data_IF_880267714264
#
_entry.id   IF_880267714264
#
_cell.length_a   1.000
_cell.length_b   1.000
_cell.length_c   1.000
_cell.angle_alpha   90.00
_cell.angle_beta   90.00
_cell.angle_gamma   90.00
#
_symmetry.space_group_name_H-M   'P 1'
#
loop_
_entity.id
_entity.type
_entity.pdbx_description
1 polymer ?
#
# COMPACT_ATOMS: atom_id res chain seq x y z
N UNK A 1 -2.15 2.05 8.54
CA UNK A 1 -2.43 1.96 7.25
C UNK A 1 -2.03 0.50 6.71
N UNK A 2 -2.38 -0.34 6.98
CA UNK A 2 -2.73 -1.96 7.17
C UNK A 2 -3.04 -2.25 5.49
N UNK A 3 -3.57 -1.22 4.87
CA UNK A 3 -4.22 -1.54 3.27
C UNK A 3 -3.29 -1.43 2.81
N UNK A 4 -2.25 -1.14 2.82
CA UNK A 4 -0.69 -0.83 2.30
C UNK A 4 0.23 -2.58 1.92
N UNK A 5 -0.19 -3.34 3.08
CA UNK A 5 -0.13 -4.55 2.79
C UNK A 5 -0.77 -5.77 2.30
N UNK A 6 -1.82 -5.11 1.98
CA UNK A 6 -2.98 -6.13 1.26
C UNK A 6 -2.45 -6.71 0.21
N UNK A 7 -2.60 -7.72 -0.30
CA UNK A 7 -1.66 -7.66 -1.80
C UNK A 7 -2.97 -7.63 -2.82
N UNK A 8 -2.12 -7.36 -4.17
CA UNK A 8 -2.76 -6.64 -5.28
C UNK A 8 -2.34 -7.54 -6.62
N UNK A 9 -3.50 -7.74 -7.19
CA UNK A 9 -2.78 -7.99 -8.60
C UNK A 9 -3.56 -9.60 -8.62
N UNK A 10 -4.38 -10.13 -9.36
CA UNK A 10 -4.32 -11.42 -9.95
C UNK A 10 -3.37 -12.88 -9.83
N UNK A 11 -2.51 -11.87 -11.05
CA UNK A 11 -1.02 -12.83 -11.34
C UNK A 11 -0.48 -13.38 -9.74
N UNK A 12 -0.43 -11.68 -9.30
CA UNK A 12 0.77 -11.83 -7.99
C UNK A 12 -0.22 -12.70 -6.78
N UNK A 13 -1.25 -13.14 -6.75
CA UNK A 13 -2.24 -13.52 -5.47
C UNK A 13 -2.55 -15.04 -6.03
N UNK A 14 -2.46 -15.03 -7.66
CA UNK A 14 -2.26 -16.24 -7.77
C UNK A 14 -1.32 -17.04 -7.74
N UNK A 15 0.03 -16.71 -7.04
CA UNK A 15 1.54 -17.08 -7.33
C UNK A 15 1.50 -16.79 -5.63
N UNK A 16 1.07 -17.15 -4.85
CA UNK A 16 0.50 -16.72 -3.31
C UNK A 16 1.57 -15.66 -2.98
N UNK A 17 1.45 -14.24 -3.14
CA UNK A 17 2.41 -12.83 -3.32
C UNK A 17 3.94 -13.15 -3.53
N UNK A 18 4.28 -14.81 -3.98
CA UNK A 18 5.37 -14.39 -4.43
C UNK A 18 6.08 -13.64 -6.40
N UNK A 19 5.91 -12.59 -5.70
CA UNK A 19 5.98 -11.50 -7.33
C UNK A 19 7.01 -10.59 -7.18
N UNK A 20 8.09 -10.17 -5.94
CA UNK A 20 8.84 -9.38 -6.46
C UNK A 20 10.06 -9.53 -6.98
N UNK A 21 10.46 -10.43 -7.50
CA UNK A 21 11.25 -10.86 -8.68
C UNK A 21 10.97 -10.70 -9.92
N UNK A 22 9.16 -10.90 -9.91
CA UNK A 22 8.58 -10.96 -11.77
C UNK A 22 7.96 -9.85 -11.92
N UNK A 23 7.67 -9.11 -11.18
CA UNK A 23 6.83 -7.44 -11.43
C UNK A 23 6.73 -7.05 -12.71
N UNK A 24 5.76 -7.87 -13.17
CA UNK A 24 6.02 -7.81 -14.62
C UNK A 24 5.11 -7.17 -15.16
N UNK A 25 3.60 -6.95 -14.39
CA UNK A 25 2.76 -6.68 -14.76
C UNK A 25 1.74 -5.29 -14.25
N UNK A 26 1.22 -4.64 -14.23
CA UNK A 26 0.96 -3.01 -13.89
C UNK A 26 0.73 -2.83 -12.80
N UNK A 27 0.99 -4.22 -11.47
CA UNK A 27 0.64 -3.92 -9.80
C UNK A 27 2.09 -3.85 -9.51
N UNK A 28 3.11 -4.07 -10.55
CA UNK A 28 4.50 -4.17 -10.14
C UNK A 28 4.64 -2.94 -9.63
N UNK A 29 4.58 -1.50 -9.45
CA UNK A 29 4.47 -0.01 -8.26
C UNK A 29 4.58 -0.85 -6.97
N UNK A 30 3.57 -1.74 -6.73
CA UNK A 30 3.28 -1.88 -5.73
C UNK A 30 4.36 -3.38 -5.21
N UNK A 31 4.98 -3.79 -5.89
CA UNK A 31 5.27 -5.30 -5.29
C UNK A 31 6.96 -4.87 -5.20
N UNK A 32 7.53 -4.32 -6.38
CA UNK A 32 8.86 -3.92 -6.72
C UNK A 32 9.14 -2.77 -7.94
N UNK A 33 8.97 -1.27 -7.36
CA UNK A 33 9.17 -0.54 -8.72
C UNK A 33 10.05 -0.66 -9.84
N UNK A 34 10.66 -0.99 -9.77
CA UNK A 34 11.96 -1.81 -10.52
C UNK A 34 11.14 -2.19 -11.89
N UNK A 35 10.36 -3.18 -12.00
CA UNK A 35 9.16 -3.69 -12.35
C UNK A 35 8.80 -3.14 -13.61
N UNK A 36 8.74 -1.43 -13.39
CA UNK A 36 8.16 -0.85 -14.33
C UNK A 36 9.31 -1.16 -15.73
N UNK A 37 10.27 -0.74 -15.55
CA UNK A 37 11.24 -0.50 -16.49
C UNK A 37 11.59 -1.79 -17.01
N UNK A 38 11.28 -2.68 -16.26
CA UNK A 38 12.34 -4.27 -16.79
C UNK A 38 11.43 -4.50 -18.39
N UNK A 39 9.93 -4.18 -18.46
CA UNK A 39 9.81 -4.85 -19.27
C UNK A 39 9.00 -3.50 -20.53
N UNK A 40 9.62 -2.95 -20.36
CA UNK A 40 10.02 -1.64 -21.75
C UNK A 40 8.64 -1.15 -22.19
N UNK A 41 6.76 -1.67 -21.58
CA UNK A 41 6.20 -1.55 -22.38
C UNK A 41 4.85 -0.06 -21.55
N UNK A 42 4.41 0.33 -22.45
CA UNK A 42 3.35 1.67 -21.66
C UNK A 42 1.99 0.55 -20.81
N UNK A 43 1.83 0.48 -19.58
CA UNK A 43 0.94 0.01 -19.10
C UNK A 43 0.19 0.56 -18.20
N UNK A 44 -1.24 0.42 -18.39
CA UNK A 44 -2.41 0.84 -17.79
C UNK A 44 -3.13 -0.60 -17.24
N UNK A 45 -3.22 -0.21 -15.51
CA UNK A 45 -3.54 -1.40 -15.18
C UNK A 45 -5.00 -1.15 -14.06
N UNK A 46 -5.87 -1.95 -13.60
CA UNK A 46 -6.97 -1.71 -12.97
C UNK A 46 -7.31 -3.19 -12.12
N UNK A 47 -7.36 -2.73 -10.80
CA UNK A 47 -7.71 -3.81 -10.04
C UNK A 47 -8.74 -3.58 -9.24
N UNK A 48 -10.08 -4.14 -9.29
CA UNK A 48 -11.11 -4.15 -8.76
C UNK A 48 -11.47 -5.22 -7.60
N UNK A 49 -11.40 -5.20 -6.53
CA UNK A 49 -11.76 -6.54 -5.59
C UNK A 49 -13.12 -5.81 -4.45
N UNK A 50 -14.02 -7.11 -4.52
CA UNK A 50 -15.24 -6.24 -3.50
C UNK A 50 -14.24 -7.35 -2.24
N UNK A 51 -14.49 -6.34 -1.12
CA UNK A 51 -13.81 -8.00 -0.06
C UNK A 51 -15.03 -7.90 1.64
N UNK A 52 -14.69 -8.25 2.09
CA UNK A 52 -16.17 -8.97 3.32
C UNK A 52 -16.40 -7.16 3.82
N UNK A 53 -18.03 -7.50 4.52
CA UNK A 53 -18.32 -5.83 5.04
C UNK A 53 -18.53 -5.26 3.89
N UNK A 54 -19.03 -5.15 2.86
CA UNK A 54 -19.07 -4.00 1.93
C UNK A 54 -17.60 -2.95 1.81
N UNK A 55 -16.62 -3.63 1.66
CA UNK A 55 -15.63 -3.18 1.42
C UNK A 55 -14.73 -3.07 0.17
N UNK A 56 -14.79 -2.57 -0.61
CA UNK A 56 -14.06 -2.35 -1.58
C UNK A 56 -12.26 -1.30 -2.01
N UNK A 57 -11.33 -2.55 -2.63
CA UNK A 57 -10.63 -2.46 -2.75
C UNK A 57 -9.66 -2.25 -4.16
N UNK A 58 -9.78 -1.08 -4.22
CA UNK A 58 -9.05 -0.82 -5.40
C UNK A 58 -8.07 -0.33 -5.78
N UNK A 59 -7.35 -0.45 -7.14
CA UNK A 59 -5.83 -0.62 -7.38
C UNK A 59 -6.13 0.36 -8.75
N UNK A 60 -5.26 1.23 -9.04
CA UNK A 60 -4.88 1.92 -10.70
C UNK A 60 -3.35 2.67 -10.35
N UNK A 61 -2.96 1.68 -11.74
CA UNK A 61 -1.59 2.47 -12.03
C UNK A 61 -1.57 2.97 -13.87
N UNK A 62 -0.58 3.30 -14.14
CA UNK A 62 -0.12 3.45 -15.48
C UNK A 62 1.79 4.19 -15.59
N UNK A 63 2.02 3.17 -16.19
CA UNK A 63 3.40 3.27 -16.95
C UNK A 63 4.08 3.54 -17.95
N UNK A 64 4.95 4.82 -18.12
CA UNK A 64 5.35 4.98 -19.69
C UNK A 64 6.83 4.86 -20.18
N UNK A 65 7.01 4.68 -20.67
CA UNK A 65 8.76 5.18 -20.84
C UNK A 65 8.69 6.86 -21.44
N UNK A 66 9.51 7.40 -20.61
CA UNK A 66 10.67 8.65 -20.79
C UNK A 66 11.43 8.63 -22.28
N UNK A 67 12.13 7.30 -22.01
CA UNK A 67 13.49 7.33 -23.13
C UNK A 67 13.37 5.41 -22.85
N UNK A 68 14.62 5.23 -23.85
CA UNK A 68 14.66 3.50 -23.38
C UNK A 68 15.35 2.64 -22.56
N UNK A 69 15.22 3.72 -21.48
CA UNK A 69 15.78 3.71 -20.07
C UNK A 69 15.11 4.05 -18.85
N UNK A 70 14.54 5.39 -19.21
CA UNK A 70 13.58 5.94 -17.87
C UNK A 70 12.45 5.77 -18.27
N UNK A 71 11.79 5.77 -16.88
CA UNK A 71 10.23 5.34 -17.05
C UNK A 71 9.75 5.77 -15.88
N UNK A 72 8.38 6.46 -16.20
CA UNK A 72 7.46 7.19 -15.15
C UNK A 72 6.24 6.07 -14.56
N UNK A 73 5.44 6.64 -13.24
CA UNK A 73 4.42 5.80 -13.16
C UNK A 73 3.76 6.38 -12.35
N UNK A 74 2.51 6.58 -11.83
CA UNK A 74 1.28 6.82 -11.35
C UNK A 74 0.61 5.48 -10.74
N UNK A 75 0.04 5.10 -9.62
CA UNK A 75 -0.65 4.44 -9.06
C UNK A 75 -1.70 5.31 -7.47
N UNK A 76 -2.70 4.56 -7.95
CA UNK A 76 -3.31 4.84 -7.00
C UNK A 76 -4.09 4.05 -6.15
N UNK A 77 -3.86 3.44 -5.10
CA UNK A 77 -4.61 2.05 -3.91
C UNK A 77 -5.78 3.32 -2.74
N UNK A 78 -6.80 2.39 -3.45
CA UNK A 78 -8.14 2.68 -2.40
C UNK A 78 -8.64 2.10 -1.66
N UNK A 79 -9.21 2.14 -0.53
CA UNK A 79 -10.23 0.99 0.13
C UNK A 79 -11.26 1.98 0.52
N UNK A 80 -12.69 1.70 0.35
CA UNK A 80 -13.92 2.76 0.92
C UNK A 80 -14.83 1.69 1.78
N UNK A 81 -15.32 2.01 2.14
CA UNK A 81 -16.16 1.60 3.26
C UNK A 81 -17.55 2.17 2.98
N UNK A 82 -18.53 1.41 2.62
CA UNK A 82 -19.88 1.90 2.71
C UNK A 82 -20.41 2.45 4.34
N UNK A 83 -21.44 3.30 3.70
CA UNK A 83 -21.82 4.16 4.87
C UNK A 83 -22.46 3.40 6.50
N UNK A 84 -21.92 3.51 7.48
CA UNK A 84 -22.47 3.16 8.63
C UNK A 84 -23.08 3.65 9.55
N UNK A 85 -23.87 3.46 10.55
CA UNK A 85 -25.14 3.67 11.10
C UNK A 85 -24.39 4.25 12.74
N UNK A 86 -24.51 5.57 13.19
CA UNK A 86 -24.18 5.92 14.47
C UNK A 86 -24.76 5.33 15.38
N UNK A 87 -24.05 4.31 15.97
CA UNK A 87 -25.39 3.53 17.64
C UNK A 87 -25.03 4.33 18.54
N UNK A 88 -25.48 4.70 19.27
CA UNK A 88 -25.42 5.44 21.22
C UNK A 88 -25.82 4.36 22.13
N UNK A 89 -25.25 4.76 23.28
CA UNK A 89 -26.19 3.91 24.26
C UNK A 89 -27.33 4.42 24.36
N UNK A 90 -28.63 3.50 24.55
CA UNK A 90 -29.90 3.85 24.45
C UNK A 90 -30.51 4.78 23.50
N UNK A 91 -30.56 5.10 22.41
CA UNK A 91 -30.35 5.12 20.96
C UNK A 91 -29.95 4.81 19.96
N UNK A 92 -29.78 3.21 19.43
CA UNK A 92 -29.64 2.54 18.16
C UNK A 92 -29.73 2.88 16.75
N UNK A 93 -31.12 4.18 16.32
CA UNK A 93 -31.77 4.62 15.64
C UNK A 93 -31.27 6.15 15.56
N UNK A 94 -30.35 6.57 15.41
CA UNK A 94 -29.73 8.29 15.49
C UNK A 94 -30.24 8.82 14.47
N UNK A 95 -30.04 7.85 13.45
CA UNK A 95 -30.14 8.24 11.76
C UNK A 95 -28.96 8.63 11.34
N UNK A 96 -27.69 8.88 12.41
CA UNK A 96 -26.89 9.45 11.59
C UNK A 96 -25.99 8.55 11.30
N UNK A 97 -25.23 8.69 9.39
CA UNK A 97 -24.05 7.41 9.07
C UNK A 97 -22.78 8.34 9.59
N UNK A 98 -21.85 7.40 9.08
CA UNK A 98 -20.21 7.89 8.89
C UNK A 98 -19.74 6.55 7.79
N UNK A 99 -18.67 7.18 6.98
CA UNK A 99 -17.52 6.36 6.46
C UNK A 99 -16.38 6.13 6.76
N UNK A 100 -15.61 5.51 5.88
CA UNK A 100 -14.22 5.31 6.36
C UNK A 100 -13.67 5.12 4.72
N UNK A 101 -12.42 5.24 4.64
CA UNK A 101 -11.55 5.12 3.35
C UNK A 101 -10.03 5.53 3.47
N UNK A 102 -9.47 4.59 2.39
CA UNK A 102 -7.95 4.62 3.06
C UNK A 102 -7.57 4.77 1.56
N UNK A 103 -6.24 6.14 1.35
CA UNK A 103 -6.38 6.11 0.15
C UNK A 103 -4.44 6.27 0.31
N UNK A 104 -4.07 6.16 -1.02
CA UNK A 104 -2.57 6.09 -1.18
C UNK A 104 -2.54 6.77 -2.92
N UNK A 105 -1.74 8.01 -2.92
CA UNK A 105 -1.17 8.38 -4.16
C UNK A 105 0.10 8.10 -4.49
N UNK A 106 0.79 7.42 -5.48
CA UNK A 106 2.25 7.40 -5.92
C UNK A 106 2.41 7.81 -6.82
N UNK A 107 3.95 8.21 -6.73
CA UNK A 107 4.68 8.95 -7.95
C UNK A 107 6.29 7.38 -8.20
N UNK A 108 6.16 6.52 -9.31
CA UNK A 108 6.87 6.20 -9.56
C UNK A 108 8.41 6.38 -10.74
N UNK A 109 9.40 6.60 -10.29
CA UNK A 109 10.50 6.80 -11.22
C UNK A 109 11.43 5.30 -11.53
N UNK A 110 11.59 4.70 -12.23
CA UNK A 110 12.63 3.15 -12.41
C UNK A 110 13.26 3.68 -13.48
N UNK A 111 14.98 3.07 -13.54
CA UNK A 111 15.73 3.14 -14.43
C UNK A 111 16.60 1.70 -14.77
N UNK A 112 16.94 1.69 -16.13
CA UNK A 112 17.36 0.33 -16.95
C UNK A 112 18.83 0.70 -16.41
N UNK A 113 20.00 0.56 -15.62
CA UNK A 113 21.22 1.11 -15.32
C UNK A 113 21.85 0.00 -16.63
N UNK A 114 21.32 -1.13 -16.79
CA UNK A 114 21.92 -2.03 -17.94
C UNK A 114 20.96 -2.70 -18.26
N UNK A 115 20.94 -3.67 -19.52
CA UNK A 115 19.95 -4.56 -20.02
C UNK A 115 19.55 -5.47 -19.16
N UNK A 116 20.24 -5.61 -17.89
CA UNK A 116 19.84 -7.24 -16.98
C UNK A 116 19.61 -6.30 -15.50
N UNK A 117 19.89 -4.81 -15.13
CA UNK A 117 19.29 -4.95 -14.02
C UNK A 117 18.97 -2.91 -13.92
N UNK A 118 17.70 -3.15 -12.57
CA UNK A 118 16.94 -2.25 -12.77
C UNK A 118 16.88 -1.82 -11.54
N UNK A 119 16.25 -0.52 -11.27
CA UNK A 119 16.33 0.32 -10.09
C UNK A 119 15.15 1.31 -10.40
N UNK A 120 14.14 1.08 -9.19
CA UNK A 120 12.70 1.92 -8.82
C UNK A 120 12.78 2.32 -7.78
N UNK A 121 12.21 3.57 -7.66
CA UNK A 121 12.09 4.97 -6.64
C UNK A 121 10.11 5.21 -6.23
N UNK A 122 9.24 4.71 -5.58
CA UNK A 122 8.22 5.11 -5.71
C UNK A 122 7.83 5.99 -4.37
N UNK A 123 7.46 7.57 -4.26
CA UNK A 123 7.54 8.48 -3.67
C UNK A 123 6.03 8.15 -3.25
N UNK A 124 4.94 8.06 -1.87
CA UNK A 124 3.25 7.61 -1.87
C UNK A 124 3.19 8.81 -0.70
N UNK A 125 1.70 9.48 -0.75
CA UNK A 125 0.97 10.12 0.04
C UNK A 125 -0.15 9.53 0.32
N UNK A 126 -0.19 9.26 1.37
CA UNK A 126 -1.20 8.38 2.25
C UNK A 126 -2.22 9.15 3.18
N UNK A 127 -3.46 8.63 3.29
CA UNK A 127 -3.84 9.39 3.79
C UNK A 127 -5.37 8.28 4.47
N UNK A 128 -5.41 8.28 5.82
CA UNK A 128 -6.55 7.68 6.39
C UNK A 128 -7.30 8.10 6.53
N UNK A 129 -8.67 8.00 6.67
CA UNK A 129 -10.18 8.86 6.99
C UNK A 129 -11.23 8.00 8.10
N UNK A 130 -11.56 8.09 9.15
CA UNK A 130 -12.76 7.72 9.53
C UNK A 130 -13.85 8.81 10.16
N UNK A 131 -14.97 8.68 9.98
CA UNK A 131 -15.70 10.20 10.18
C UNK A 131 -15.19 11.77 9.76
N UNK A 132 -14.79 11.97 10.81
CA UNK A 132 -14.62 13.90 10.60
C UNK A 132 -12.67 13.68 11.34
N UNK A 133 -12.57 12.44 11.40
CA UNK A 133 -10.89 12.05 11.92
C UNK A 133 -10.21 11.69 10.68
N UNK A 134 -8.93 12.11 10.84
CA UNK A 134 -7.65 11.84 9.33
C UNK A 134 -6.41 11.81 9.98
N UNK A 135 -5.39 10.70 8.95
CA UNK A 135 -4.12 10.79 9.46
C UNK A 135 -3.60 11.01 7.99
N UNK A 136 -2.42 11.86 7.96
CA UNK A 136 -1.31 11.86 6.64
C UNK A 136 -0.40 10.98 6.97
N UNK A 137 0.27 10.73 5.90
CA UNK A 137 2.02 10.42 6.01
C UNK A 137 2.53 10.34 4.80
N UNK A 138 3.66 10.20 4.64
CA UNK A 138 4.35 10.28 3.75
C UNK A 138 5.20 8.37 3.58
N UNK A 139 5.41 7.70 2.24
CA UNK A 139 6.41 6.80 2.30
C UNK A 139 6.80 6.29 0.92
N UNK A 140 8.10 5.98 0.72
CA UNK A 140 9.02 5.60 -0.12
C UNK A 140 8.88 4.09 -0.15
N UNK A 141 9.23 3.71 -1.78
CA UNK A 141 9.50 1.85 -1.70
C UNK A 141 10.52 2.31 -2.50
N UNK A 142 11.48 1.44 -2.35
CA UNK A 142 12.50 1.45 -3.13
C UNK A 142 12.89 -0.03 -3.85
N UNK A 143 12.85 -0.36 -4.95
CA UNK A 143 13.32 -1.74 -5.44
C UNK A 143 14.26 -2.14 -6.94
N UNK A 144 14.91 -3.28 -6.66
CA UNK A 144 15.88 -3.75 -7.78
C UNK A 144 15.52 -4.60 -8.52
N UNK A 145 15.79 -5.30 -9.55
CA UNK A 145 15.49 -6.16 -9.97
C UNK A 145 16.68 -6.52 -11.20
N UNK A 146 17.30 -7.66 -11.17
CA UNK A 146 18.86 -8.40 -11.56
C UNK A 146 18.16 -9.69 -12.18
N UNK A 147 18.50 -9.51 -14.00
CA UNK A 147 18.35 -10.63 -14.52
C UNK A 147 19.77 -11.54 -14.55
N UNK A 148 20.11 -12.58 -14.69
CA UNK A 148 20.86 -13.06 -14.52
C UNK A 148 20.90 -13.83 -15.60
N UNK A 149 22.90 -14.11 -16.27
CA UNK A 149 23.17 -14.98 -17.64
C UNK A 149 22.30 -16.18 -17.74
N UNK A 150 21.81 -16.65 -16.39
CA UNK A 150 21.53 -18.23 -16.50
C UNK A 150 19.67 -18.00 -16.57
N UNK A 151 19.06 -16.96 -16.96
CA UNK A 151 17.57 -16.55 -16.41
C UNK A 151 16.90 -16.77 -15.05
N UNK A 152 17.51 -16.71 -14.19
CA UNK A 152 16.84 -16.32 -12.79
C UNK A 152 17.19 -14.94 -12.64
N UNK A 153 15.89 -14.27 -11.72
CA UNK A 153 15.58 -13.06 -11.53
C UNK A 153 15.66 -12.90 -10.36
N UNK A 154 16.24 -12.05 -10.00
CA UNK A 154 16.68 -11.62 -9.02
C UNK A 154 15.61 -10.23 -8.27
N UNK A 155 14.52 -10.33 -7.20
CA UNK A 155 14.51 -9.25 -6.87
C UNK A 155 14.57 -8.94 -5.46
N UNK A 156 14.54 -7.25 -5.35
CA UNK A 156 14.67 -6.42 -3.83
C UNK A 156 13.67 -5.88 -3.81
N UNK A 157 12.46 -5.50 -2.87
CA UNK A 157 12.14 -4.93 -2.78
C UNK A 157 12.11 -4.03 -1.03
N UNK A 158 11.95 -2.76 -0.18
CA UNK A 158 11.54 -2.37 0.52
C UNK A 158 10.58 -1.36 0.05
N UNK A 159 9.64 -1.89 0.94
CA UNK A 159 7.98 -0.98 0.54
C UNK A 159 7.41 -0.22 1.82
N UNK A 160 6.95 1.13 1.99
CA UNK A 160 6.16 1.51 3.32
C UNK A 160 7.80 2.50 4.13
N UNK A 161 8.64 2.40 3.40
CA UNK A 161 9.27 3.30 4.59
C UNK A 161 9.22 4.57 4.75
N UNK A 162 8.58 5.41 5.81
CA UNK A 162 8.21 6.59 6.16
C UNK A 162 7.90 6.91 7.60
N UNK A 163 7.80 8.34 8.35
CA UNK A 163 7.50 8.19 9.14
C UNK A 163 5.99 8.22 9.92
N UNK A 164 6.01 8.20 11.28
CA UNK A 164 5.06 7.17 12.05
C UNK A 164 3.44 8.33 11.29
N UNK A 165 2.70 7.84 11.35
CA UNK A 165 1.25 8.73 11.05
C UNK A 165 0.53 8.76 12.39
N UNK A 166 -0.26 9.70 12.64
CA UNK A 166 -1.10 10.43 13.91
C UNK A 166 -2.26 10.60 13.37
N UNK A 167 -3.33 9.86 13.97
CA UNK A 167 -4.67 10.83 13.66
C UNK A 167 -4.96 11.98 14.47
N UNK A 168 -5.44 12.40 13.47
CA UNK A 168 -6.06 14.00 13.98
C UNK A 168 -7.54 14.19 13.48
N UNK A 169 -8.49 15.05 14.26
CA UNK A 169 -9.74 15.33 13.56
C UNK A 169 -10.81 15.87 14.38
N UNK A 170 -12.16 16.20 14.72
CA UNK A 170 -12.81 16.65 15.27
C UNK A 170 -13.32 15.69 16.07
N UNK A 171 -13.90 14.68 15.65
CA UNK A 171 -14.11 13.31 16.78
C UNK A 171 -13.34 13.29 17.99
N UNK A 172 -11.95 13.95 18.14
CA UNK A 172 -11.38 13.75 19.04
C UNK A 172 -11.53 14.86 20.13
N UNK A 173 -12.26 15.84 19.61
CA UNK A 173 -12.68 16.79 20.60
C UNK A 173 -13.40 16.81 21.85
N UNK A 174 -13.29 16.50 22.69
CA UNK A 174 -13.78 16.23 23.96
C UNK A 174 -14.06 17.42 25.16
N UNK A 175 -15.64 17.98 25.73
CA UNK A 175 -15.42 18.67 26.72
C UNK A 175 -14.87 18.18 27.86
N UNK A 176 -14.05 18.47 28.90
CA UNK A 176 -13.21 18.61 29.89
C UNK A 176 -13.49 19.14 30.89
N UNK A 177 -14.15 19.08 31.92
CA UNK A 177 -14.23 20.20 33.49
C UNK A 177 -12.93 20.10 34.04
N UNK A 178 -12.11 20.74 33.85
CA UNK A 178 -10.78 21.33 34.72
C UNK A 178 -10.68 20.93 36.29
N UNK A 179 -12.06 21.07 36.87
CA UNK A 179 -11.70 20.75 38.38
C UNK A 179 -13.25 20.89 38.89
N UNK A 180 -13.93 19.66 39.00
CA UNK A 180 -14.69 19.05 39.07
C UNK A 180 -15.24 19.44 40.96
N UNK A 181 -14.54 19.94 41.42
CA UNK A 181 -14.79 20.81 43.04
C UNK A 181 -15.22 21.92 42.94
N UNK A 182 -15.29 22.75 41.61
CA UNK A 182 -15.60 24.24 42.08
C UNK A 182 -16.91 24.37 40.62
N UNK A 183 -18.03 24.54 41.27
CA UNK A 183 -19.28 24.37 40.45
C UNK A 183 -19.32 25.89 39.76
N UNK A 184 -19.02 26.44 38.40
CA UNK A 184 -19.23 27.26 38.03
C UNK A 184 -17.98 27.85 37.07
N UNK A 185 -17.54 26.79 37.11
CA UNK A 185 -15.99 27.23 36.60
C UNK A 185 -15.28 26.49 35.71
N UNK A 186 -15.34 26.59 34.55
CA UNK A 186 -14.80 26.12 33.25
C UNK A 186 -15.27 24.72 33.26
N UNK A 187 -16.51 24.32 33.40
CA UNK A 187 -16.88 23.07 33.08
C UNK A 187 -17.10 22.11 31.81
N UNK A 188 -16.98 23.63 31.00
CA UNK A 188 -16.74 22.71 29.83
C UNK A 188 -15.83 23.49 28.61
N UNK A 189 -14.63 23.06 29.16
CA UNK A 189 -13.25 23.63 28.43
C UNK A 189 -13.06 22.65 27.40
N UNK A 190 -12.69 22.96 25.71
CA UNK A 190 -12.79 21.93 24.74
C UNK A 190 -11.29 21.43 24.66
N UNK A 191 -11.26 20.22 25.00
CA UNK A 191 -10.06 19.56 24.97
C UNK A 191 -10.03 18.74 23.73
N UNK A 192 -8.51 18.04 23.04
CA UNK A 192 -8.04 17.11 22.24
C UNK A 192 -7.54 15.63 23.18
N UNK A 193 -8.32 14.48 22.95
CA UNK A 193 -7.84 13.79 23.07
C UNK A 193 -6.23 13.61 21.86
N UNK A 194 -5.24 12.62 23.06
CA UNK A 194 -4.24 12.94 22.01
C UNK A 194 -4.24 11.09 22.23
N UNK A 195 -4.10 11.25 20.71
CA UNK A 195 -3.90 9.79 19.45
C UNK A 195 -2.44 9.44 19.95
N UNK A 196 -2.35 8.41 19.96
CA UNK A 196 -0.45 7.66 19.92
C UNK A 196 -0.18 7.71 18.19
N UNK A 197 0.97 7.62 18.00
CA UNK A 197 1.46 7.80 16.60
C UNK A 197 1.65 5.72 16.07
N UNK A 198 1.44 5.20 15.14
CA UNK A 198 1.16 4.35 14.44
C UNK A 198 2.23 4.22 13.20
N UNK A 199 2.85 2.89 13.40
CA UNK A 199 4.22 2.83 12.08
C UNK A 199 3.42 2.48 10.79
N UNK A 200 4.02 2.82 9.85
CA UNK A 200 3.72 2.46 8.32
C UNK A 200 4.04 1.02 8.67
N UNK A 201 3.22 0.14 7.90
CA UNK A 201 3.90 -1.65 7.22
C UNK A 201 4.75 -1.64 6.15
N UNK A 202 6.13 -1.45 7.11
CA UNK A 202 7.37 -1.33 6.75
C UNK A 202 7.50 -2.95 6.32
N UNK A 203 7.72 -3.14 5.28
CA UNK A 203 8.20 -4.74 4.47
C UNK A 203 9.09 -4.85 3.71
N UNK A 204 10.47 -5.04 4.09
CA UNK A 204 11.60 -5.96 2.73
C UNK A 204 11.16 -7.55 2.34
N UNK A 205 11.29 -7.26 0.97
CA UNK A 205 10.91 -8.38 0.17
C UNK A 205 12.59 -8.87 -0.81
N UNK A 206 12.65 -10.07 -1.05
CA UNK A 206 13.96 -10.55 -1.08
C UNK A 206 13.41 -12.24 -2.01
N UNK A 207 13.16 -12.04 -3.43
CA UNK A 207 13.01 -12.78 -4.64
C UNK A 207 13.47 -13.22 -5.35
N UNK A 208 13.28 -14.69 -5.90
CA UNK A 208 13.98 -15.24 -6.81
C UNK A 208 12.69 -16.09 -7.74
N UNK A 209 13.03 -15.92 -9.18
CA UNK A 209 12.18 -16.69 -10.15
C UNK A 209 12.66 -16.96 -11.15
N UNK A 210 12.56 -17.88 -12.02
CA UNK A 210 12.98 -18.11 -13.03
C UNK A 210 11.65 -19.24 -13.90
N UNK A 211 11.99 -18.62 -15.13
CA UNK A 211 11.33 -19.70 -16.13
C UNK A 211 11.54 -20.97 -16.73
N UNK A 212 10.97 -22.12 -17.16
CA UNK A 212 11.20 -23.13 -17.15
C UNK A 212 10.48 -23.29 -18.68
N UNK A 213 11.11 -23.71 -19.90
CA UNK A 213 10.48 -23.78 -21.26
C UNK A 213 10.28 -25.37 -21.64
N UNK A 214 9.12 -25.56 -21.11
CA UNK A 214 8.71 -26.81 -21.96
C UNK A 214 8.28 -26.99 -23.78
N UNK A 215 9.05 -27.96 -23.98
CA UNK A 215 8.88 -27.25 -25.88
C UNK A 215 9.15 -26.03 -26.02
N UNK A 216 8.08 -25.97 -26.97
CA UNK A 216 7.84 -24.36 -27.74
C UNK A 216 6.79 -23.44 -27.10
N UNK A 217 6.24 -24.31 -26.94
CA UNK A 217 4.66 -23.84 -26.14
C UNK A 217 4.10 -23.36 -24.95
N UNK A 218 4.59 -24.29 -23.79
CA UNK A 218 4.60 -24.12 -22.41
C UNK A 218 5.82 -23.20 -21.96
N UNK A 219 4.90 -22.38 -21.49
CA UNK A 219 6.15 -21.64 -20.19
C UNK A 219 5.85 -21.98 -18.74
N UNK A 220 6.71 -22.25 -18.04
CA UNK A 220 6.02 -21.91 -16.41
C UNK A 220 7.20 -21.36 -15.58
N UNK A 221 6.30 -20.60 -15.10
CA UNK A 221 7.34 -19.63 -13.70
C UNK A 221 7.37 -20.01 -12.61
N UNK A 222 8.32 -20.32 -11.64
CA UNK A 222 8.14 -20.19 -10.49
C UNK A 222 8.80 -19.20 -9.78
N UNK A 223 8.72 -18.60 -8.36
CA UNK A 223 9.06 -17.34 -7.41
C UNK A 223 8.90 -18.36 -6.05
N UNK A 224 9.78 -17.76 -5.16
CA UNK A 224 9.60 -17.72 -3.86
C UNK A 224 10.17 -16.69 -3.12
N UNK A 225 9.38 -16.01 -2.85
CA UNK A 225 10.14 -14.59 -2.32
C UNK A 225 10.08 -14.79 -0.15
N UNK A 226 11.24 -14.18 0.45
CA UNK A 226 11.01 -14.10 1.70
C UNK A 226 10.73 -12.55 1.71
N UNK A 227 9.91 -12.66 2.64
CA UNK A 227 9.25 -11.02 3.56
C UNK A 227 9.45 -11.07 4.76
N UNK A 228 9.98 -10.05 4.83
CA UNK A 228 10.19 -9.25 6.68
C UNK A 228 9.60 -8.32 6.52
N UNK A 229 8.53 -8.17 7.41
CA UNK A 229 7.67 -7.14 7.82
C UNK A 229 7.65 -6.52 8.98
N UNK A 230 7.61 -5.26 9.73
CA UNK A 230 7.60 -4.66 10.73
C UNK A 230 6.57 -5.30 11.73
N UNK A 231 5.58 -5.70 11.30
CA UNK A 231 4.43 -5.98 12.60
C UNK A 231 4.09 -7.74 12.49
N UNK A 232 4.54 -8.33 11.91
CA UNK A 232 4.29 -9.89 11.87
C UNK A 232 6.00 -10.68 11.63
N UNK A 233 5.93 -11.81 11.69
CA UNK A 233 7.04 -12.77 11.73
C UNK A 233 7.58 -12.86 10.60
N UNK A 234 8.50 -12.93 10.12
CA UNK A 234 8.71 -13.31 8.26
C UNK A 234 8.27 -14.65 8.09
N UNK A 235 7.81 -14.69 6.80
CA UNK A 235 7.02 -16.02 6.25
C UNK A 235 7.84 -15.89 4.81
N UNK A 236 7.92 -17.20 3.95
CA UNK A 236 8.00 -17.36 2.58
C UNK A 236 6.88 -17.78 1.99
N UNK A 237 6.60 -17.12 0.34
CA UNK A 237 5.69 -17.23 -0.39
C UNK A 237 6.26 -18.14 -1.65
#
# INVERSE_FOLDING_TARGET
AKFLSTNIGSQAVGMGGAFTSIANDGSAMFWNPAGISFNQLRKFYVNHSNWIADISFDYFSLSIPINENNYIGLNVTSVTMGEMEVTRYGNENTGETFSASDHAFGITYSINLTDKFSIGLNGKFIQEKIANSYANGFALDLGTLFKTPYGFRLGTSISNFGPKMKMSGDDLLVAIDIDETIDGNNESVTGYLATERFDLPLILRVGISNDILIGKVVRMTWAVDANSPNDNQNYIN
#
